data_IF_188658475681
#
_entry.id   IF_188658475681
#
_cell.length_a   1.000
_cell.length_b   1.000
_cell.length_c   1.000
_cell.angle_alpha   90.00
_cell.angle_beta   90.00
_cell.angle_gamma   90.00
#
_symmetry.space_group_name_H-M   'P 1'
#
loop_
_entity.id
_entity.type
_entity.pdbx_description
1 polymer ?
#
# COMPACT_ATOMS: atom_id res chain seq x y z
N UNK A 1 10.66 -18.27 6.88
CA UNK A 1 11.27 -17.38 5.94
C UNK A 1 10.01 -17.22 4.47
N UNK A 2 9.72 -16.26 4.28
CA UNK A 2 9.03 -15.70 3.07
C UNK A 2 9.78 -16.28 2.35
N UNK A 3 9.71 -16.81 0.44
CA UNK A 3 10.27 -16.92 -0.44
C UNK A 3 9.89 -15.15 -1.23
N UNK A 4 11.04 -14.54 -1.64
CA UNK A 4 10.79 -13.65 -2.58
C UNK A 4 10.23 -13.93 -3.91
N UNK A 5 8.42 -13.99 -4.02
CA UNK A 5 7.35 -14.74 -5.13
C UNK A 5 7.49 -13.58 -5.90
N UNK A 6 8.07 -12.36 -5.64
CA UNK A 6 7.86 -11.23 -7.06
C UNK A 6 9.17 -11.08 -7.77
N UNK A 7 10.17 -10.86 -7.46
CA UNK A 7 11.47 -10.79 -8.23
C UNK A 7 11.61 -9.89 -8.95
N UNK A 8 10.34 -9.17 -8.51
CA UNK A 8 10.36 -7.48 -9.05
C UNK A 8 9.42 -7.44 -10.84
N UNK A 9 9.11 -8.30 -10.74
CA UNK A 9 7.78 -8.12 -11.74
C UNK A 9 6.82 -7.82 -11.12
N UNK A 10 6.61 -6.52 -11.69
CA UNK A 10 5.62 -5.69 -10.92
C UNK A 10 4.38 -6.03 -11.81
N UNK A 11 4.33 -6.85 -13.14
CA UNK A 11 3.21 -6.87 -13.59
C UNK A 11 2.40 -7.88 -13.13
N UNK A 12 1.05 -7.54 -13.52
CA UNK A 12 -0.36 -8.35 -12.87
C UNK A 12 -1.22 -8.05 -14.41
N UNK A 13 -1.82 -9.44 -14.51
CA UNK A 13 -2.68 -9.04 -16.08
C UNK A 13 -4.20 -9.13 -15.53
N UNK A 14 -4.28 -8.76 -14.30
CA UNK A 14 -5.82 -8.54 -14.12
C UNK A 14 -5.63 -8.47 -12.49
N UNK A 15 -6.92 -7.94 -11.33
CA UNK A 15 -7.07 -7.44 -10.34
C UNK A 15 -6.62 -8.78 -9.12
N UNK A 16 -6.30 -8.43 -8.21
CA UNK A 16 -5.56 -9.37 -7.27
C UNK A 16 -5.18 -10.26 -7.29
N UNK A 17 -4.14 -10.18 -7.96
CA UNK A 17 -2.88 -11.17 -8.58
C UNK A 17 -1.70 -11.05 -7.27
N UNK A 18 -1.59 -9.80 -7.81
CA UNK A 18 -0.79 -9.29 -6.46
C UNK A 18 -0.56 -8.02 -6.45
N UNK A 19 -0.42 -8.08 -5.05
CA UNK A 19 -0.52 -6.79 -4.06
C UNK A 19 0.87 -6.17 -3.59
N UNK A 20 1.11 -5.34 -3.12
CA UNK A 20 2.17 -4.74 -2.55
C UNK A 20 1.81 -3.78 -1.43
N UNK A 21 3.00 -3.60 -0.26
CA UNK A 21 2.77 -3.12 0.78
C UNK A 21 4.11 -2.62 1.53
N UNK A 22 4.06 -1.25 2.04
CA UNK A 22 4.83 -0.76 2.99
C UNK A 22 4.54 0.04 3.97
N UNK A 23 5.33 0.64 4.91
CA UNK A 23 5.02 1.61 5.83
C UNK A 23 5.99 2.93 5.10
N UNK A 24 5.46 4.20 5.59
CA UNK A 24 5.99 5.37 5.37
C UNK A 24 5.89 6.28 6.74
N UNK A 25 6.56 7.10 7.38
CA UNK A 25 6.21 8.24 7.92
C UNK A 25 6.54 9.44 7.78
N UNK A 26 5.48 10.42 8.53
CA UNK A 26 4.70 11.49 8.10
C UNK A 26 4.81 12.18 9.52
N UNK A 27 5.51 13.46 9.19
CA UNK A 27 6.21 14.69 10.70
C UNK A 27 5.08 15.11 10.78
N UNK A 28 4.26 15.40 12.33
CA UNK A 28 3.62 16.16 12.46
C UNK A 28 3.91 17.20 13.78
N UNK A 29 3.93 17.87 14.56
CA UNK A 29 4.53 18.68 15.41
C UNK A 29 4.12 17.74 16.81
N UNK A 30 3.14 17.34 16.61
CA UNK A 30 2.68 16.39 18.09
C UNK A 30 3.47 14.96 17.55
N UNK A 31 4.84 15.07 16.70
CA UNK A 31 5.44 13.57 17.06
C UNK A 31 5.34 12.95 15.53
N UNK A 32 5.46 11.22 15.20
CA UNK A 32 5.37 10.84 14.14
C UNK A 32 4.18 10.41 13.62
N UNK A 33 3.45 10.35 12.42
CA UNK A 33 2.65 9.41 12.08
C UNK A 33 3.16 8.81 10.96
N UNK A 34 2.70 6.90 11.42
CA UNK A 34 3.10 6.19 10.27
C UNK A 34 1.56 5.63 9.78
N UNK A 35 2.25 5.67 8.28
CA UNK A 35 1.18 5.46 7.10
C UNK A 35 1.39 3.95 6.48
N UNK A 36 0.21 2.37 7.32
CA UNK A 36 0.48 1.67 5.97
C UNK A 36 0.00 1.73 5.01
N UNK A 37 0.06 1.45 3.84
CA UNK A 37 -0.73 1.06 2.53
C UNK A 37 -0.62 -0.48 1.99
N UNK A 38 -1.61 -0.75 1.17
CA UNK A 38 -1.73 -2.27 0.65
C UNK A 38 -2.22 -1.40 -1.33
N UNK A 39 -1.31 -1.66 -2.12
CA UNK A 39 -1.78 -1.58 -3.46
C UNK A 39 -2.14 -2.42 -4.21
N UNK A 40 -3.06 -2.75 -5.47
CA UNK A 40 -2.65 -3.48 -6.51
C UNK A 40 -1.68 -3.17 -7.71
N UNK A 41 -1.23 -4.05 -7.61
CA UNK A 41 -0.16 -4.27 -8.66
C UNK A 41 -0.84 -4.06 -10.27
N UNK A 42 -1.81 -4.46 -10.52
CA UNK A 42 -2.65 -4.42 -11.66
C UNK A 42 -3.05 -2.89 -12.29
N UNK A 43 -3.54 -1.97 -11.51
CA UNK A 43 -4.29 -1.12 -11.54
C UNK A 43 -3.86 0.14 -11.05
N UNK A 44 -2.21 -0.14 -10.08
CA UNK A 44 -2.00 0.84 -9.13
C UNK A 44 -2.60 1.23 -7.89
N UNK A 45 -3.96 0.90 -7.57
CA UNK A 45 -4.89 1.36 -6.88
C UNK A 45 -4.60 1.54 -5.32
N UNK A 46 -4.44 1.80 -4.38
CA UNK A 46 -3.83 2.03 -3.10
C UNK A 46 -5.53 1.65 -2.25
N UNK A 47 -5.63 -0.13 -2.37
CA UNK A 47 -6.39 -0.56 -2.02
C UNK A 47 -6.89 -0.84 -0.54
N UNK A 48 -6.17 -0.80 0.43
CA UNK A 48 -5.97 -0.69 1.56
C UNK A 48 -4.43 0.36 2.62
N UNK A 49 -4.74 0.90 3.45
CA UNK A 49 -3.68 1.45 3.88
C UNK A 49 -4.49 1.99 5.82
N UNK A 50 -3.66 2.07 6.48
CA UNK A 50 -3.73 2.16 8.12
C UNK A 50 -2.82 3.61 8.42
N UNK A 51 -3.35 4.25 9.85
CA UNK A 51 -2.63 5.21 9.98
C UNK A 51 -2.36 5.27 11.62
N UNK A 52 -1.22 5.16 12.00
CA UNK A 52 -1.13 5.34 13.70
C UNK A 52 0.08 5.70 14.12
N UNK A 53 0.62 6.63 15.55
CA UNK A 53 1.40 7.02 16.07
C UNK A 53 2.20 5.91 16.43
N UNK A 54 2.06 4.98 15.91
CA UNK A 54 2.78 3.75 16.46
C UNK A 54 3.62 2.89 15.59
N UNK A 55 4.87 2.63 14.86
CA UNK A 55 4.71 1.99 14.06
C UNK A 55 4.80 0.44 14.69
N UNK A 56 4.05 -0.44 14.30
CA UNK A 56 3.44 -1.74 14.76
C UNK A 56 2.82 -2.95 14.19
N UNK A 57 2.97 -3.67 14.32
CA UNK A 57 2.21 -5.14 12.91
C UNK A 57 1.05 -4.52 12.69
N UNK A 58 0.34 -4.43 14.15
CA UNK A 58 -1.11 -3.91 13.86
C UNK A 58 -1.50 -3.06 12.66
N UNK A 59 -0.69 -1.99 12.54
CA UNK A 59 -0.48 -0.97 11.52
C UNK A 59 -0.61 -1.88 10.04
N UNK A 60 0.49 -2.68 9.64
CA UNK A 60 0.16 -3.90 8.75
C UNK A 60 -0.74 -4.36 8.63
N UNK A 61 -1.15 -5.20 9.63
CA UNK A 61 -2.49 -6.14 9.80
C UNK A 61 -3.70 -5.41 9.17
N UNK A 62 -4.06 -3.75 9.89
CA UNK A 62 -5.12 -3.07 9.73
C UNK A 62 -5.06 -2.87 8.24
N UNK A 63 -4.23 -2.16 7.70
CA UNK A 63 -4.14 -2.00 5.90
C UNK A 63 -3.89 -3.29 5.18
N UNK A 64 -4.00 -4.60 5.31
CA UNK A 64 -4.20 -5.59 4.62
C UNK A 64 -5.39 -6.19 5.06
N UNK A 65 -6.03 -5.98 6.36
CA UNK A 65 -7.64 -5.86 6.45
C UNK A 65 -8.31 -5.35 5.18
N UNK A 66 -8.39 -4.23 5.67
CA UNK A 66 -8.94 -3.40 5.01
C UNK A 66 -9.18 -3.67 3.25
N UNK A 67 -7.41 -3.95 2.59
CA UNK A 67 -7.77 -4.11 1.33
C UNK A 67 -8.52 -5.28 1.43
N UNK A 68 -8.11 -6.82 1.80
CA UNK A 68 -9.02 -8.46 2.22
C UNK A 68 -10.64 -7.55 1.82
N UNK A 69 -10.92 -6.71 2.65
CA UNK A 69 -12.27 -6.55 2.93
C UNK A 69 -12.78 -5.90 1.32
N UNK A 70 -12.50 -4.62 0.79
CA UNK A 70 -12.28 -3.71 -0.26
C UNK A 70 -12.54 -4.83 -1.17
N UNK A 71 -11.78 -5.56 -1.36
CA UNK A 71 -11.62 -6.69 -2.78
C UNK A 71 -12.37 -8.17 -2.09
N UNK A 72 -13.60 -8.07 -1.24
CA UNK A 72 -14.24 -9.23 -1.16
C UNK A 72 -13.54 -10.54 -0.89
N UNK A 73 -12.32 -10.61 -0.22
CA UNK A 73 -11.63 -11.33 -0.11
C UNK A 73 -10.76 -12.55 -0.68
N UNK A 74 -10.08 -11.53 -1.88
CA UNK A 74 -9.25 -12.87 -3.05
C UNK A 74 -8.83 -13.88 -2.22
N UNK A 75 -8.51 -15.11 -2.79
CA UNK A 75 -7.89 -15.74 -2.24
C UNK A 75 -6.30 -16.12 -3.49
N UNK A 76 -5.08 -16.81 -3.12
CA UNK A 76 -4.02 -17.20 -3.51
C UNK A 76 -3.23 -15.50 -4.04
N UNK A 77 -3.66 -14.79 -3.66
CA UNK A 77 -3.22 -13.36 -4.13
C UNK A 77 -1.61 -13.59 -3.57
N UNK A 78 -0.66 -12.85 -4.36
CA UNK A 78 0.68 -12.78 -3.84
C UNK A 78 0.61 -11.32 -2.87
N UNK A 79 1.44 -11.49 -1.87
CA UNK A 79 1.03 -9.95 -0.82
C UNK A 79 2.27 -10.13 -0.83
N UNK A 80 3.21 -8.51 -1.30
CA UNK A 80 4.61 -8.84 -1.46
C UNK A 80 5.11 -7.29 -0.49
N UNK A 81 5.81 -7.71 0.32
CA UNK A 81 6.52 -6.35 1.42
C UNK A 81 8.31 -6.28 1.43
N UNK A 82 8.46 -5.56 2.28
CA UNK A 82 9.76 -5.32 2.42
C UNK A 82 9.70 -6.39 3.71
N UNK A 83 10.89 -6.72 4.36
CA UNK A 83 11.56 -7.34 5.16
C UNK A 83 11.43 -6.68 6.67
N UNK A 84 10.80 -5.55 6.79
CA UNK A 84 10.47 -5.15 7.96
C UNK A 84 9.92 -5.83 9.48
N UNK A 85 10.00 -5.57 10.23
CA UNK A 85 9.66 -6.68 11.60
C UNK A 85 8.05 -6.86 11.41
N UNK A 86 7.54 -6.01 11.06
CA UNK A 86 6.14 -5.59 11.17
C UNK A 86 5.55 -6.45 10.21
N UNK A 87 6.00 -6.94 9.12
CA UNK A 87 5.77 -8.13 8.17
C UNK A 87 5.73 -9.01 8.40
N UNK A 88 7.38 -9.72 9.17
CA UNK A 88 7.95 -10.44 10.00
C UNK A 88 6.90 -11.11 11.00
N UNK A 89 6.36 -10.17 11.56
CA UNK A 89 5.51 -10.51 12.45
C UNK A 89 4.48 -11.73 12.73
N UNK A 90 4.26 -12.34 13.44
CA UNK A 90 3.80 -13.98 14.03
C UNK A 90 2.04 -13.12 13.91
N UNK A 91 1.59 -12.30 13.45
CA UNK A 91 0.04 -12.21 13.65
C UNK A 91 0.06 -11.69 12.35
N UNK A 92 0.65 -11.02 11.43
CA UNK A 92 0.74 -10.67 10.08
C UNK A 92 0.89 -12.01 9.40
N UNK A 93 2.18 -12.84 9.51
CA UNK A 93 2.14 -14.31 8.77
C UNK A 93 1.11 -14.85 9.13
N UNK A 94 0.11 -14.83 10.23
CA UNK A 94 -0.65 -15.75 10.77
C UNK A 94 -2.12 -14.97 10.23
N UNK A 95 -2.00 -13.80 9.57
CA UNK A 95 -3.14 -12.83 8.57
C UNK A 95 -3.17 -13.84 7.15
N UNK A 96 -2.31 -13.59 6.20
CA UNK A 96 -1.44 -14.14 5.24
C UNK A 96 -2.30 -15.42 4.97
N UNK A 97 -1.84 -16.55 6.13
CA UNK A 97 -2.14 -18.14 6.23
C UNK A 97 -3.40 -17.88 6.10
N UNK A 98 -4.49 -17.43 7.35
CA UNK A 98 -5.73 -17.86 7.75
C UNK A 98 -6.76 -17.03 6.17
N UNK A 99 -6.10 -16.50 5.92
CA UNK A 99 -7.15 -15.61 4.16
C UNK A 99 -6.32 -16.56 2.62
N UNK A 100 -5.63 -17.67 3.03
CA UNK A 100 -5.05 -18.12 1.79
C UNK A 100 -3.79 -17.49 1.11
N UNK A 101 -3.51 -16.35 1.36
CA UNK A 101 -2.52 -15.22 0.70
C UNK A 101 -1.22 -16.18 0.28
N UNK A 102 -0.30 -15.42 -0.59
CA UNK A 102 1.10 -16.11 -0.90
C UNK A 102 1.74 -14.79 -0.02
N UNK A 103 2.45 -15.04 0.73
CA UNK A 103 3.50 -14.20 1.56
C UNK A 103 4.40 -14.03 0.62
N UNK A 104 5.38 -13.02 0.32
CA UNK A 104 6.40 -12.39 -0.65
C UNK A 104 6.97 -11.32 -0.23
N UNK A 105 8.72 -11.41 0.12
CA UNK A 105 9.16 -10.55 0.89
C UNK A 105 10.22 -9.99 -0.12
N UNK A 106 10.83 -8.77 -0.16
CA UNK A 106 11.88 -8.57 -0.89
C UNK A 106 13.34 -8.82 -0.37
N UNK A 107 14.64 -9.56 -1.11
CA UNK A 107 16.07 -9.37 -0.61
C UNK A 107 16.31 -8.40 -0.05
N UNK A 108 17.05 -9.11 1.52
CA UNK A 108 17.80 -7.87 2.13
C UNK A 108 18.34 -6.89 1.46
N UNK A 109 18.61 -5.58 1.78
CA UNK A 109 19.15 -4.81 0.67
C UNK A 109 18.52 -4.05 -0.61
N UNK A 110 17.69 -4.62 -0.62
CA UNK A 110 16.99 -4.53 -2.41
C UNK A 110 15.78 -3.76 -2.82
N UNK A 111 16.39 -2.49 -2.17
CA UNK A 111 15.10 -1.24 -2.64
C UNK A 111 14.05 -1.23 -3.56
N UNK A 112 14.52 -1.63 -4.81
CA UNK A 112 13.73 -2.10 -6.34
C UNK A 112 12.56 -2.76 -5.96
N UNK A 113 12.96 -3.92 -4.93
CA UNK A 113 11.57 -4.66 -5.07
C UNK A 113 10.28 -4.40 -4.47
N UNK A 114 10.17 -3.00 -4.11
CA UNK A 114 9.06 -2.48 -3.89
C UNK A 114 8.77 -0.66 -4.17
N UNK A 115 9.07 -1.03 -5.65
CA UNK A 115 9.59 0.65 -6.57
C UNK A 115 8.04 1.42 -6.82
N UNK A 116 6.76 0.32 -6.55
CA UNK A 116 5.75 0.67 -7.02
C UNK A 116 4.84 1.58 -5.92
N UNK A 117 5.14 1.15 -4.56
CA UNK A 117 4.96 1.68 -3.44
C UNK A 117 5.98 2.88 -2.71
N UNK A 118 7.45 2.35 -3.31
CA UNK A 118 8.43 3.83 -3.57
C UNK A 118 7.65 5.00 -4.04
N UNK A 119 7.06 4.70 -5.50
CA UNK A 119 6.76 5.58 -6.04
C UNK A 119 5.36 6.45 -5.84
N UNK A 120 4.42 5.72 -5.29
CA UNK A 120 3.46 6.03 -4.81
C UNK A 120 3.39 7.27 -3.28
N UNK A 121 4.30 6.95 -2.68
CA UNK A 121 5.16 7.62 -1.56
C UNK A 121 5.68 8.58 -1.74
N UNK A 122 6.70 8.84 -2.81
CA UNK A 122 7.22 10.34 -3.05
C UNK A 122 5.44 11.03 -4.09
N UNK A 123 5.02 10.26 -4.36
CA UNK A 123 3.81 11.46 -4.95
C UNK A 123 3.16 11.73 -3.66
N UNK A 124 2.73 11.01 -2.80
CA UNK A 124 1.96 11.70 -1.41
C UNK A 124 2.93 12.61 -0.91
N UNK A 125 4.47 12.26 -0.89
CA UNK A 125 5.10 13.88 0.30
C UNK A 125 5.68 14.84 -0.69
N UNK A 126 5.49 14.73 -2.04
CA UNK A 126 5.73 15.54 -2.80
C UNK A 126 4.34 16.61 -3.10
N UNK A 127 2.74 15.78 -3.48
CA UNK A 127 2.03 16.71 -4.32
C UNK A 127 0.99 16.92 -3.17
N UNK A 128 1.06 16.56 -1.91
CA UNK A 128 -0.32 16.47 -1.06
C UNK A 128 0.51 17.07 0.54
N UNK A 129 1.50 16.89 0.67
CA UNK A 129 2.24 17.41 1.87
C UNK A 129 3.53 17.98 1.58
N UNK A 130 3.97 18.71 0.64
CA UNK A 130 4.89 19.04 0.51
C UNK A 130 4.62 20.72 1.00
N UNK A 131 5.84 21.64 1.36
CA UNK A 131 5.38 22.26 1.54
C UNK A 131 4.05 23.41 2.74
N UNK A 132 3.40 21.85 2.78
CA UNK A 132 2.17 21.94 4.21
C UNK A 132 3.00 22.10 5.67
N UNK A 133 2.46 22.98 6.73
CA UNK A 133 3.11 22.63 8.18
C UNK A 133 2.10 21.92 8.99
N UNK A 134 1.47 20.58 9.17
CA UNK A 134 0.83 19.71 10.26
C UNK A 134 0.95 20.18 11.70
N UNK A 135 -0.17 21.02 12.11
CA UNK A 135 0.26 21.04 13.83
C UNK A 135 -0.24 19.57 14.72
N UNK A 136 -0.95 18.78 13.71
CA UNK A 136 -1.52 17.56 14.67
C UNK A 136 -1.83 16.75 13.29
N UNK A 137 -1.56 14.95 14.24
CA UNK A 137 -1.69 13.86 14.05
C UNK A 137 -2.93 13.90 13.00
N UNK A 138 -4.36 14.55 13.60
CA UNK A 138 -5.37 14.41 12.62
C UNK A 138 -5.84 15.31 11.66
N UNK A 139 -4.85 16.05 11.65
CA UNK A 139 -4.81 17.21 9.92
C UNK A 139 -4.38 16.43 9.42
N UNK A 140 -2.84 15.32 9.57
CA UNK A 140 -2.13 14.75 8.91
C UNK A 140 -3.10 13.56 8.62
N UNK A 141 -4.02 12.96 8.77
CA UNK A 141 -4.70 11.90 8.72
C UNK A 141 -6.42 12.69 7.80
N UNK A 142 -6.35 13.71 7.70
CA UNK A 142 -7.34 14.12 6.83
C UNK A 142 -6.97 13.97 5.62
N UNK A 143 -5.72 14.83 5.28
CA UNK A 143 -5.13 15.02 4.57
C UNK A 143 -4.39 13.81 3.52
N UNK A 144 -3.99 12.86 4.42
CA UNK A 144 -3.64 11.75 3.56
C UNK A 144 -5.13 11.06 3.21
N UNK A 145 -6.19 10.97 4.03
CA UNK A 145 -7.30 10.65 3.78
C UNK A 145 -7.70 10.74 1.94
N UNK A 146 -7.85 12.08 2.14
CA UNK A 146 -8.26 12.82 0.79
C UNK A 146 -7.51 12.71 -0.14
N UNK A 147 -5.93 12.56 0.00
CA UNK A 147 -4.78 12.08 -0.99
C UNK A 147 -5.17 10.82 -1.52
N UNK A 148 -5.41 10.17 -0.69
CA UNK A 148 -5.62 8.51 -1.47
C UNK A 148 -7.09 8.32 -1.53
N UNK A 149 -7.75 8.17 -0.65
CA UNK A 149 -9.47 8.34 -1.46
C UNK A 149 -10.27 8.84 -2.63
N UNK A 150 -9.73 10.50 -2.33
CA UNK A 150 -10.18 11.64 -3.14
C UNK A 150 -9.91 12.18 -4.33
N UNK A 151 -8.24 12.21 -4.08
CA UNK A 151 -7.76 12.33 -5.85
C UNK A 151 -6.95 10.74 -6.29
N UNK A 152 -5.69 10.66 -5.64
CA UNK A 152 -4.89 9.22 -6.18
C UNK A 152 -5.64 8.50 -7.11
N UNK A 153 -6.83 7.70 -6.31
CA UNK A 153 -7.41 6.07 -6.49
C UNK A 153 -8.51 6.75 -7.80
N UNK A 154 -8.98 8.28 -7.79
CA UNK A 154 -10.27 8.53 -8.39
C UNK A 154 -9.87 9.82 -9.44
N UNK A 155 -9.00 10.45 -9.03
CA UNK A 155 -8.80 11.45 -10.85
C UNK A 155 -7.30 11.70 -11.12
N UNK A 156 -6.17 11.31 -9.93
CA UNK A 156 -5.12 11.31 -10.69
C UNK A 156 -4.34 10.30 -11.94
N UNK A 157 -3.89 11.58 -12.93
CA UNK A 157 -3.58 10.48 -13.72
C UNK A 157 -2.18 9.22 -13.37
N UNK A 158 -2.39 8.02 -14.39
CA UNK A 158 -0.81 7.36 -13.71
C UNK A 158 -0.31 6.93 -15.54
N UNK A 159 0.99 6.86 -15.74
CA UNK A 159 1.49 6.53 -16.75
C UNK A 159 1.11 5.10 -17.05
N UNK A 160 1.18 4.02 -15.76
CA UNK A 160 0.94 2.72 -15.97
C UNK A 160 -1.04 2.27 -16.43
N UNK A 161 -1.48 3.25 -15.70
CA UNK A 161 -2.29 2.77 -16.44
C UNK A 161 -2.84 3.74 -17.71
N UNK A 162 -2.31 3.94 -18.51
CA UNK A 162 -2.52 4.60 -19.56
C UNK A 162 -2.94 6.25 -19.73
N UNK A 163 -2.47 6.94 -18.55
CA UNK A 163 -2.65 8.08 -18.27
C UNK A 163 -4.10 8.04 -17.58
N UNK A 164 -4.80 6.86 -17.45
CA UNK A 164 -6.33 7.09 -16.61
C UNK A 164 -5.58 7.07 -15.05
N UNK A 165 -6.52 7.93 -13.92
CA UNK A 165 -6.19 6.98 -12.74
C UNK A 165 -6.68 5.37 -12.83
N UNK A 166 -6.28 5.18 -11.24
CA UNK A 166 -6.33 3.54 -11.06
C UNK A 166 -8.04 3.47 -11.21
N UNK A 167 -9.16 4.01 -10.29
CA UNK A 167 -10.08 3.83 -10.19
C UNK A 167 -11.13 3.73 -11.92
N UNK A 168 -10.47 4.45 -12.89
CA UNK A 168 -10.89 4.91 -13.83
C UNK A 168 -10.45 3.71 -15.00
N UNK A 169 -9.24 3.02 -14.30
CA UNK A 169 -8.79 2.10 -15.51
C UNK A 169 -9.15 0.89 -14.69
N UNK A 170 -9.48 0.59 -13.97
CA UNK A 170 -10.48 -0.50 -13.06
C UNK A 170 -11.72 -0.51 -13.76
N UNK A 171 -13.08 0.45 -13.80
CA UNK A 171 -13.85 0.51 -14.31
C UNK A 171 -13.69 0.39 -15.62
N UNK A 172 -12.87 0.91 -16.89
CA UNK A 172 -12.81 0.86 -17.86
C UNK A 172 -12.38 -1.52 -18.34
N UNK A 173 -11.80 -1.61 -17.73
CA UNK A 173 -10.96 -3.12 -17.82
C UNK A 173 -11.43 -4.09 -16.85
N UNK A 174 -12.40 -3.82 -15.96
CA UNK A 174 -13.68 -5.39 -15.89
C UNK A 174 -14.82 -4.94 -15.95
N UNK A 175 -14.95 -4.20 -16.93
CA UNK A 175 -16.52 -4.16 -17.84
C UNK A 175 -16.76 -5.31 -18.58
#
# INVERSE_FOLDING_TARGET
MSENLLEQDFYASGPNQKWAGDITYLRTDEGWLYLAVVIDLWSRAVIGWSMSPRMTAQLACDALQMALWRRKRPRNVIVHSDRGSQYCSADYQALLKRHNLRGSMSAKGCCYDNACVESFFHSLKVECLHGEHFISREIMRATVFNCIECDYNRWRRHSWCGGLSPEQFENQNLA
#
